data_IF_377641098224
#
_entry.id   IF_377641098224
#
_cell.length_a   1.000
_cell.length_b   1.000
_cell.length_c   1.000
_cell.angle_alpha   90.00
_cell.angle_beta   90.00
_cell.angle_gamma   90.00
#
_symmetry.space_group_name_H-M   'P 1'
#
loop_
_entity.id
_entity.type
_entity.pdbx_description
1 polymer ?
#
# COMPACT_ATOMS: atom_id res chain seq x y z
N UNK A 1 -6.15 10.21 37.76
CA UNK A 1 -5.42 10.04 36.78
C UNK A 1 -4.47 10.53 36.37
N UNK A 2 -3.00 10.87 37.07
CA UNK A 2 -1.89 12.13 36.92
C UNK A 2 -0.86 11.33 35.95
N UNK A 3 -0.59 11.94 34.72
CA UNK A 3 1.18 12.09 34.85
C UNK A 3 1.13 11.11 33.14
N UNK A 4 1.26 11.87 32.11
CA UNK A 4 2.46 11.96 31.39
C UNK A 4 1.82 12.71 30.26
N UNK A 5 1.46 14.32 30.24
CA UNK A 5 1.95 14.82 29.12
C UNK A 5 3.18 15.63 29.18
N UNK A 6 4.20 14.84 28.95
CA UNK A 6 5.45 15.50 28.52
C UNK A 6 4.98 15.78 26.80
N UNK A 7 5.95 16.93 26.42
CA UNK A 7 5.33 17.66 25.27
C UNK A 7 6.27 16.27 24.39
N UNK A 8 5.16 15.40 23.73
CA UNK A 8 5.51 14.68 22.99
C UNK A 8 4.99 15.26 21.35
N UNK A 9 6.10 15.54 20.36
CA UNK A 9 5.70 16.37 19.16
C UNK A 9 5.32 15.23 18.33
N UNK A 10 3.74 15.77 17.80
CA UNK A 10 3.46 15.21 16.73
C UNK A 10 3.91 15.70 15.49
N UNK A 11 4.18 14.62 14.53
CA UNK A 11 4.75 15.38 13.19
C UNK A 11 3.36 14.69 12.07
N UNK A 12 2.33 13.77 12.61
CA UNK A 12 1.43 13.53 11.71
C UNK A 12 0.02 12.78 12.47
N UNK A 13 -1.28 13.33 11.83
CA UNK A 13 -2.02 12.92 12.89
C UNK A 13 -3.30 12.69 11.67
N UNK A 14 -3.81 11.49 11.67
CA UNK A 14 -4.79 11.14 11.08
C UNK A 14 -6.11 10.15 11.15
N UNK A 15 -7.11 9.72 10.90
CA UNK A 15 -7.65 9.05 11.48
C UNK A 15 -6.88 7.55 11.55
N UNK A 16 -6.37 7.07 10.49
CA UNK A 16 -5.77 5.59 10.20
C UNK A 16 -4.25 5.66 10.89
N UNK A 17 -3.92 6.71 10.86
CA UNK A 17 -2.34 6.76 10.88
C UNK A 17 -2.16 8.36 12.23
N UNK A 18 -0.96 7.90 13.28
CA UNK A 18 -0.48 8.73 14.19
C UNK A 18 0.73 9.01 14.45
N UNK A 19 1.93 9.74 13.75
CA UNK A 19 3.02 9.91 13.42
C UNK A 19 3.44 10.58 14.86
N UNK A 20 4.16 10.18 15.77
CA UNK A 20 4.98 10.78 17.10
C UNK A 20 6.07 10.62 17.01
N UNK A 21 7.22 11.54 18.00
CA UNK A 21 8.54 11.69 18.58
C UNK A 21 8.69 10.46 18.70
N UNK A 22 7.88 9.66 19.42
CA UNK A 22 8.37 8.25 20.30
C UNK A 22 7.22 7.22 19.41
N UNK A 23 6.81 7.58 19.04
CA UNK A 23 5.57 6.47 18.57
C UNK A 23 5.21 6.50 17.17
N UNK A 24 4.83 5.37 16.17
CA UNK A 24 4.15 5.39 14.65
C UNK A 24 3.10 4.35 15.04
N UNK A 25 2.10 4.83 15.16
CA UNK A 25 0.63 3.99 15.64
C UNK A 25 0.08 3.95 14.13
N UNK A 26 -0.56 2.88 13.48
CA UNK A 26 -1.25 2.57 12.58
C UNK A 26 -2.67 2.02 13.02
N UNK A 27 -3.57 1.74 12.05
CA UNK A 27 -4.65 0.66 12.66
C UNK A 27 -5.08 -0.61 13.46
N UNK A 28 -3.53 -0.83 13.03
CA UNK A 28 -3.03 -2.88 13.44
C UNK A 28 -2.11 -2.69 14.18
N UNK A 29 -1.41 -1.75 14.10
CA UNK A 29 0.07 -2.25 14.61
C UNK A 29 0.79 -0.76 15.04
N UNK A 30 1.34 -0.99 16.02
CA UNK A 30 2.26 -0.04 17.15
C UNK A 30 3.33 -0.09 16.97
N UNK A 31 4.57 0.84 16.17
CA UNK A 31 5.98 0.60 16.30
C UNK A 31 6.65 1.85 17.05
N UNK A 32 7.28 1.28 17.91
CA UNK A 32 8.27 2.65 18.59
C UNK A 32 9.29 2.50 17.61
N UNK A 33 9.28 4.62 17.14
CA UNK A 33 10.70 5.35 16.44
C UNK A 33 11.67 5.17 16.79
N UNK A 34 11.99 4.51 17.84
CA UNK A 34 13.58 3.59 17.84
C UNK A 34 13.84 2.98 17.48
N UNK A 35 13.15 1.67 16.54
CA UNK A 35 13.47 0.41 16.36
C UNK A 35 13.25 0.58 14.64
N UNK A 36 12.74 2.27 14.22
CA UNK A 36 12.74 2.05 12.84
C UNK A 36 14.19 3.07 12.14
N UNK A 37 14.62 2.50 11.22
CA UNK A 37 16.19 2.78 11.10
C UNK A 37 15.90 3.35 9.30
N UNK A 38 14.95 3.47 8.47
CA UNK A 38 14.67 3.78 7.75
C UNK A 38 12.65 3.92 6.78
N UNK A 39 12.46 4.49 6.30
CA UNK A 39 10.93 4.52 5.56
C UNK A 39 11.59 4.87 4.63
N UNK A 40 10.62 4.28 3.50
CA UNK A 40 10.10 4.74 2.41
C UNK A 40 9.34 4.04 1.73
N UNK A 41 8.47 4.77 0.38
CA UNK A 41 7.37 4.22 -0.10
C UNK A 41 7.70 2.86 -1.34
N UNK A 42 7.15 1.85 -1.20
CA UNK A 42 6.89 0.69 -1.57
C UNK A 42 5.68 0.71 -2.65
N UNK A 43 6.14 0.51 -4.01
CA UNK A 43 4.59 -0.24 -4.85
C UNK A 43 4.67 -1.61 -4.62
N UNK A 44 3.11 -1.95 -4.60
CA UNK A 44 2.94 -3.13 -4.73
C UNK A 44 2.18 -3.42 -6.02
N UNK A 45 2.79 -3.83 -6.87
CA UNK A 45 2.36 -3.62 -8.45
C UNK A 45 1.58 -5.57 -8.06
N UNK A 46 0.45 -5.16 -8.15
CA UNK A 46 -0.84 -6.15 -8.07
C UNK A 46 -0.64 -6.98 -9.42
N UNK A 47 -0.98 -8.42 -9.13
CA UNK A 47 -0.15 -9.35 -10.36
C UNK A 47 -1.33 -8.69 -10.95
N UNK A 48 -1.33 -8.85 -12.54
CA UNK A 48 -2.12 -8.81 -13.93
C UNK A 48 -2.07 -10.04 -15.07
N UNK A 49 -1.33 -10.69 -14.68
CA UNK A 49 -1.43 -12.31 -15.28
C UNK A 49 -2.72 -13.00 -15.21
N UNK A 50 -3.35 -13.05 -14.45
CA UNK A 50 -4.36 -13.48 -14.53
C UNK A 50 -5.79 -13.02 -15.14
N UNK A 51 -5.87 -11.68 -15.60
CA UNK A 51 -6.47 -11.15 -16.13
C UNK A 51 -6.35 -11.10 -18.08
N UNK A 52 -4.90 -11.11 -18.51
CA UNK A 52 -4.27 -11.42 -19.26
C UNK A 52 -4.41 -12.34 -19.76
N UNK A 53 -4.26 -13.72 -19.50
CA UNK A 53 -4.60 -15.05 -19.23
C UNK A 53 -5.73 -15.08 -20.32
N UNK A 54 -6.61 -14.48 -19.01
CA UNK A 54 -8.29 -14.60 -19.67
C UNK A 54 -8.57 -14.31 -21.11
N UNK A 55 -8.38 -12.61 -21.12
CA UNK A 55 -8.09 -11.95 -22.46
C UNK A 55 -7.48 -12.87 -23.66
N UNK A 56 -6.27 -13.11 -23.26
CA UNK A 56 -5.44 -14.18 -24.79
C UNK A 56 -6.33 -14.83 -25.22
N UNK A 57 -7.02 -16.40 -23.48
CA UNK A 57 -7.65 -17.03 -23.73
C UNK A 57 -9.05 -16.75 -24.62
N UNK A 58 -10.00 -15.71 -24.30
CA UNK A 58 -11.09 -14.76 -25.19
C UNK A 58 -10.58 -14.77 -26.06
N UNK A 59 -9.30 -14.54 -26.62
CA UNK A 59 -9.04 -14.32 -28.29
C UNK A 59 -8.62 -15.17 -29.09
N UNK A 60 -8.41 -16.51 -28.29
CA UNK A 60 -8.31 -17.59 -29.03
C UNK A 60 -9.98 -18.30 -29.34
N UNK A 61 -10.47 -18.37 -28.36
CA UNK A 61 -11.81 -18.26 -28.27
C UNK A 61 -12.60 -17.35 -30.11
N UNK A 62 -12.60 -16.85 -30.27
CA UNK A 62 -12.84 -16.16 -31.61
C UNK A 62 -12.84 -16.89 -32.50
N UNK A 63 -11.42 -17.70 -32.93
CA UNK A 63 -11.40 -18.26 -34.04
C UNK A 63 -12.70 -19.62 -34.14
N UNK A 64 -13.20 -19.81 -33.10
CA UNK A 64 -14.31 -21.06 -33.69
C UNK A 64 -15.69 -20.29 -33.52
N UNK A 65 -16.29 -20.45 -34.30
CA UNK A 65 -17.67 -20.09 -34.71
C UNK A 65 -18.32 -20.53 -33.35
N UNK A 66 -18.42 -21.76 -33.05
CA UNK A 66 -18.94 -22.47 -31.62
C UNK A 66 -19.32 -21.81 -30.74
N UNK A 67 -18.08 -21.05 -30.37
CA UNK A 67 -17.50 -20.40 -29.00
C UNK A 67 -16.96 -18.60 -29.15
N UNK A 68 -17.15 -18.40 -30.11
CA UNK A 68 -17.45 -16.67 -30.46
C UNK A 68 -18.36 -15.88 -29.44
N UNK A 69 -19.59 -16.12 -29.31
CA UNK A 69 -20.00 -15.43 -28.21
C UNK A 69 -19.61 -15.81 -26.56
N UNK A 70 -18.96 -16.56 -26.67
CA UNK A 70 -18.20 -17.16 -25.32
C UNK A 70 -16.92 -15.96 -25.02
N UNK A 71 -16.26 -16.64 -26.51
CA UNK A 71 -14.96 -15.29 -26.28
C UNK A 71 -15.18 -14.02 -25.99
N UNK A 72 -16.31 -13.35 -26.46
CA UNK A 72 -16.18 -12.24 -26.33
C UNK A 72 -16.99 -11.78 -25.24
N UNK A 73 -17.61 -12.15 -24.23
CA UNK A 73 -18.00 -12.14 -23.16
C UNK A 73 -16.60 -12.71 -21.90
N UNK A 74 -15.45 -13.57 -22.31
CA UNK A 74 -14.29 -13.38 -21.51
C UNK A 74 -13.50 -12.64 -21.95
N UNK A 75 -13.46 -12.23 -23.37
CA UNK A 75 -12.60 -10.95 -23.37
C UNK A 75 -12.46 -9.37 -22.76
N UNK A 76 -14.31 -9.09 -22.44
CA UNK A 76 -15.16 -8.09 -21.76
C UNK A 76 -14.73 -8.23 -20.27
N UNK A 77 -15.04 -8.90 -19.70
CA UNK A 77 -14.59 -10.01 -18.28
C UNK A 77 -13.50 -9.45 -18.29
N UNK A 78 -12.03 -10.01 -18.86
CA UNK A 78 -10.88 -10.04 -18.68
C UNK A 78 -10.14 -8.56 -18.71
N UNK A 79 -10.99 -7.39 -19.71
CA UNK A 79 -10.93 -6.30 -20.22
C UNK A 79 -11.21 -5.34 -18.22
N UNK A 80 -12.11 -5.91 -17.98
CA UNK A 80 -13.13 -5.23 -16.97
C UNK A 80 -12.37 -5.31 -15.93
N UNK A 81 -12.16 -6.38 -15.28
CA UNK A 81 -10.47 -6.78 -14.31
C UNK A 81 -9.42 -6.33 -14.28
N UNK A 82 -8.81 -5.67 -15.79
CA UNK A 82 -7.40 -5.26 -15.75
C UNK A 82 -7.76 -3.73 -15.34
N UNK A 83 -8.72 -3.04 -15.42
CA UNK A 83 -9.20 -1.81 -15.60
C UNK A 83 -9.54 -1.85 -14.03
N UNK A 84 -9.96 -2.72 -13.24
CA UNK A 84 -10.50 -2.11 -12.04
C UNK A 84 -8.96 -2.92 -10.86
N UNK A 85 -7.79 -3.58 -11.41
CA UNK A 85 -6.88 -4.21 -10.78
C UNK A 85 -5.77 -2.54 -11.25
N UNK A 86 -5.83 -1.68 -9.92
CA UNK A 86 -4.84 -0.97 -9.46
C UNK A 86 -3.67 -1.01 -8.43
N UNK A 87 -2.27 -0.40 -9.08
CA UNK A 87 -1.53 -0.92 -8.16
C UNK A 87 -1.91 0.19 -6.56
N UNK A 88 -0.90 -0.45 -5.33
CA UNK A 88 -1.54 -0.02 -3.84
C UNK A 88 -0.10 0.21 -3.38
N UNK A 89 -0.08 0.93 -2.52
CA UNK A 89 1.45 1.90 -1.94
C UNK A 89 1.30 1.50 -0.38
N UNK A 90 2.58 1.14 -0.22
CA UNK A 90 2.73 0.91 0.96
C UNK A 90 3.86 1.96 1.50
N UNK A 91 3.56 2.26 2.78
CA UNK A 91 4.89 2.59 3.84
C UNK A 91 5.74 1.62 4.45
N UNK A 92 6.56 1.20 3.62
CA UNK A 92 7.69 0.48 4.37
C UNK A 92 8.54 0.64 4.77
N UNK A 93 8.54 0.13 6.29
CA UNK A 93 9.57 0.95 7.27
C UNK A 93 10.46 -0.69 7.63
N UNK A 94 12.10 -0.10 7.54
CA UNK A 94 13.13 -1.17 7.49
C UNK A 94 13.21 -0.71 9.43
N UNK A 95 13.41 -1.76 10.00
CA UNK A 95 13.60 -2.06 11.49
C UNK A 95 14.79 -3.18 11.65
N UNK A 96 14.83 -3.42 12.93
CA UNK A 96 16.45 -3.71 13.39
C UNK A 96 16.00 -5.88 13.15
N UNK A 97 14.60 -5.94 13.10
CA UNK A 97 14.20 -6.86 12.63
C UNK A 97 14.04 -7.76 11.42
N UNK A 98 14.20 -6.48 10.40
CA UNK A 98 14.05 -6.53 8.93
C UNK A 98 12.80 -5.43 8.52
N UNK A 99 12.60 -5.71 7.18
CA UNK A 99 11.70 -4.81 6.21
C UNK A 99 9.86 -4.98 6.87
N UNK A 100 9.17 -4.18 6.92
CA UNK A 100 7.54 -4.92 7.15
C UNK A 100 7.12 -3.77 6.19
N UNK A 101 5.70 -3.70 5.90
CA UNK A 101 4.76 -2.80 5.45
C UNK A 101 3.50 -2.48 6.48
N UNK A 102 3.63 -1.23 6.74
CA UNK A 102 2.53 -0.98 7.75
C UNK A 102 1.06 -0.31 7.49
N UNK A 103 1.10 0.47 6.28
CA UNK A 103 -0.05 0.63 5.99
C UNK A 103 -0.11 0.46 4.32
N UNK A 104 -1.22 0.16 3.49
CA UNK A 104 -1.41 0.24 2.44
C UNK A 104 -2.45 0.71 1.89
N UNK A 105 -2.37 1.57 0.89
CA UNK A 105 -3.36 2.41 0.21
C UNK A 105 -2.94 2.75 -1.29
N UNK A 106 -3.78 3.20 -1.80
CA UNK A 106 -4.37 3.18 -3.43
C UNK A 106 -3.76 4.63 -3.63
N UNK A 107 -3.66 5.62 -2.51
CA UNK A 107 -3.61 6.81 -2.80
C UNK A 107 -1.83 7.11 -2.66
N UNK A 108 -1.06 7.21 -3.82
CA UNK A 108 0.04 7.92 -3.19
C UNK A 108 0.51 8.85 -2.52
N UNK A 109 0.12 9.61 -3.23
CA UNK A 109 -0.29 11.22 -1.64
C UNK A 109 0.06 10.91 -0.36
N UNK A 110 -1.08 9.79 -0.17
CA UNK A 110 -1.61 10.08 1.45
C UNK A 110 -0.46 9.01 1.63
N UNK A 111 0.00 8.22 1.13
CA UNK A 111 1.63 7.33 1.74
C UNK A 111 2.58 8.18 1.58
N UNK A 112 2.80 9.27 0.49
CA UNK A 112 4.36 9.81 0.97
C UNK A 112 4.14 10.98 1.89
N UNK A 113 3.09 11.38 2.43
CA UNK A 113 2.69 12.34 3.46
C UNK A 113 3.10 11.74 4.44
N UNK A 114 2.88 10.61 4.61
CA UNK A 114 3.19 9.71 6.28
C UNK A 114 4.88 9.73 6.04
N UNK A 115 4.97 8.96 5.24
CA UNK A 115 7.06 8.74 4.57
C UNK A 115 7.52 10.11 5.20
N UNK A 116 7.20 11.60 4.26
CA UNK A 116 7.56 12.89 4.79
C UNK A 116 7.69 12.92 6.17
N UNK A 117 6.31 12.38 6.95
CA UNK A 117 5.86 12.98 8.44
C UNK A 117 7.56 11.86 9.26
N UNK A 118 7.18 10.24 8.86
CA UNK A 118 8.27 9.82 9.26
C UNK A 118 9.96 10.29 9.32
N UNK A 119 10.63 10.37 7.87
CA UNK A 119 11.71 11.05 8.08
C UNK A 119 11.75 12.45 8.92
N UNK A 120 10.75 13.10 9.03
CA UNK A 120 10.89 14.07 10.10
C UNK A 120 11.17 14.09 10.97
N UNK A 121 9.90 12.88 11.57
CA UNK A 121 10.21 12.32 13.02
C UNK A 121 11.94 11.32 12.92
N UNK A 122 12.35 10.81 12.36
CA UNK A 122 13.78 10.19 12.20
C UNK A 122 14.59 11.49 12.24
N UNK A 123 14.46 12.41 11.29
CA UNK A 123 15.78 13.62 11.59
C UNK A 123 15.73 14.20 12.81
N UNK A 124 13.97 14.85 13.47
CA UNK A 124 14.50 15.07 14.79
C UNK A 124 14.80 14.59 15.80
N UNK A 125 14.82 13.46 15.52
CA UNK A 125 15.66 12.69 16.88
C UNK A 125 16.96 12.45 16.43
N UNK A 126 18.09 12.17 15.36
CA UNK A 126 18.96 11.68 15.73
C UNK A 126 19.70 13.47 15.47
#
# INVERSE_FOLDING_TARGET
>A
MESQLQNEITFYQDVNVTVTQSRYITNSKTYAMRNISSVHIFEIIKNRTLPIVMVVIGVLMLFSESSRVLGFILIAIGILILVLTKNEFTVRISTNSGEVNSIISKDRSYIQNIVNALNDAIVFRG
#
